data_IF_048321847955
#
_entry.id   IF_048321847955
#
_cell.length_a   1.000
_cell.length_b   1.000
_cell.length_c   1.000
_cell.angle_alpha   90.00
_cell.angle_beta   90.00
_cell.angle_gamma   90.00
#
_symmetry.space_group_name_H-M   'P 1'
#
loop_
_entity.id
_entity.type
_entity.pdbx_description
1 polymer ?
#
# COMPACT_ATOMS: atom_id res chain seq x y z
N UNK A 1 -6.64 -17.89 13.30
CA UNK A 1 -5.15 -17.69 12.75
C UNK A 1 -4.55 -16.12 12.35
N UNK A 2 -3.89 -15.72 13.26
CA UNK A 2 -3.68 -13.98 13.56
C UNK A 2 -3.14 -13.53 11.94
N UNK A 3 -4.09 -13.16 10.77
CA UNK A 3 -3.37 -12.52 9.50
C UNK A 3 -2.40 -11.44 9.95
N UNK A 4 -1.43 -11.41 9.16
CA UNK A 4 -0.38 -11.07 8.87
C UNK A 4 -0.37 -9.60 8.20
N UNK A 5 0.44 -8.48 8.06
CA UNK A 5 -0.42 -7.44 7.40
C UNK A 5 -0.51 -7.67 5.67
N UNK A 6 -1.86 -7.21 5.33
CA UNK A 6 -2.22 -7.46 4.42
C UNK A 6 -1.44 -6.69 2.70
N UNK A 7 -1.17 -5.59 3.66
CA UNK A 7 -0.98 -4.19 2.53
C UNK A 7 0.73 -4.20 3.23
N UNK A 8 1.79 -3.93 2.26
CA UNK A 8 2.85 -3.34 2.63
C UNK A 8 3.10 -2.14 1.63
N UNK A 9 3.66 -1.17 2.19
CA UNK A 9 3.60 0.50 1.05
C UNK A 9 5.11 0.46 1.32
N UNK A 10 5.29 0.65 -0.22
CA UNK A 10 7.56 1.56 -0.34
C UNK A 10 7.33 1.82 -0.89
N UNK A 11 7.93 3.36 -0.80
CA UNK A 11 8.49 4.98 -0.97
C UNK A 11 9.38 4.59 -2.46
N UNK A 12 9.40 5.10 -3.87
CA UNK A 12 10.17 4.81 -4.41
C UNK A 12 11.06 6.15 -4.11
N UNK A 13 10.61 7.06 -3.43
CA UNK A 13 11.63 8.52 -3.42
C UNK A 13 12.04 8.52 -1.76
N UNK A 14 12.37 7.45 -1.04
CA UNK A 14 12.79 7.05 0.00
C UNK A 14 13.10 5.62 0.81
N UNK A 15 13.76 5.22 1.51
CA UNK A 15 14.02 3.75 1.46
C UNK A 15 13.54 3.42 2.88
N UNK A 16 12.46 3.22 2.85
CA UNK A 16 11.39 2.76 3.64
C UNK A 16 9.97 1.82 3.52
N UNK A 17 9.88 1.14 4.46
CA UNK A 17 8.58 0.48 4.51
C UNK A 17 7.58 0.43 4.90
N UNK A 18 6.39 0.81 5.10
CA UNK A 18 4.95 1.25 5.61
C UNK A 18 3.86 -0.49 6.01
N UNK A 19 4.06 -0.87 6.80
CA UNK A 19 2.55 -2.13 7.34
C UNK A 19 1.44 -1.41 7.02
N UNK A 20 0.32 -1.61 6.16
CA UNK A 20 -0.61 -1.36 6.46
C UNK A 20 -1.68 -2.45 6.67
N UNK A 21 -2.75 -2.69 7.73
CA UNK A 21 -3.70 -3.58 8.03
C UNK A 21 -4.88 -2.97 7.38
N UNK A 22 -5.25 -3.86 5.85
CA UNK A 22 -5.79 -4.24 4.91
C UNK A 22 -7.57 -5.25 5.22
N UNK A 23 -8.51 -5.11 4.61
CA UNK A 23 -9.35 -6.15 4.80
C UNK A 23 -8.94 -7.24 3.22
N UNK A 24 -8.24 -8.47 3.37
CA UNK A 24 -7.74 -9.03 2.54
C UNK A 24 -7.28 -10.17 2.85
N UNK A 25 -6.71 -11.49 2.18
CA UNK A 25 -6.37 -12.44 2.43
C UNK A 25 -4.85 -12.36 2.13
N UNK A 26 -4.41 -11.78 1.18
CA UNK A 26 -3.44 -11.73 0.19
C UNK A 26 -2.62 -10.17 0.87
N UNK A 27 -1.11 -10.82 1.45
CA UNK A 27 -0.56 -9.73 1.29
C UNK A 27 -0.02 -8.97 -0.03
N UNK A 28 -0.49 -7.38 -0.04
CA UNK A 28 0.11 -7.36 -1.31
C UNK A 28 0.78 -5.44 -1.12
N UNK A 29 1.95 -5.54 -2.07
CA UNK A 29 3.13 -4.21 -2.32
C UNK A 29 2.95 -3.65 -2.99
N UNK A 30 2.25 -2.63 -2.27
CA UNK A 30 1.99 -0.88 -2.94
C UNK A 30 3.38 0.03 -2.96
N UNK A 31 3.87 0.25 -4.41
CA UNK A 31 5.01 1.50 -4.74
C UNK A 31 4.71 2.82 -5.49
N UNK A 32 4.72 3.72 -4.90
CA UNK A 32 4.57 5.26 -5.22
C UNK A 32 5.64 6.38 -4.53
N UNK A 33 5.04 7.42 -5.09
CA UNK A 33 6.07 8.68 -3.71
C UNK A 33 5.32 8.24 -2.37
N UNK A 34 6.45 9.05 -1.56
CA UNK A 34 5.72 9.20 -0.19
C UNK A 34 4.31 9.99 -0.22
N UNK A 35 4.34 10.73 -0.83
CA UNK A 35 3.30 11.75 -1.22
C UNK A 35 2.02 10.88 -1.66
N UNK A 36 2.10 10.11 -2.54
CA UNK A 36 0.86 9.53 -3.13
C UNK A 36 0.44 8.38 -2.21
N UNK A 37 1.51 7.64 -1.73
CA UNK A 37 1.26 6.79 -0.59
C UNK A 37 0.44 7.23 0.71
N UNK A 38 0.33 8.36 1.04
CA UNK A 38 -0.32 8.76 1.32
C UNK A 38 -1.50 9.71 1.28
N UNK A 39 -2.04 8.86 0.10
CA UNK A 39 -2.92 9.74 -0.64
C UNK A 39 -3.19 11.13 -0.68
N UNK A 40 -1.93 11.67 -0.63
CA UNK A 40 -2.19 13.39 -1.17
C UNK A 40 -1.85 13.33 -2.01
N UNK A 41 -0.72 12.32 -3.25
CA UNK A 41 -0.55 13.11 -4.26
C UNK A 41 -1.17 12.55 -5.56
N UNK A 42 -0.91 13.12 -7.01
CA UNK A 42 -1.69 12.73 -7.67
C UNK A 42 -1.30 11.60 -8.28
N UNK A 43 -0.16 10.84 -7.89
CA UNK A 43 0.35 10.05 -8.63
C UNK A 43 -0.25 8.66 -8.69
N UNK A 44 0.46 7.70 -9.79
CA UNK A 44 -0.43 6.53 -9.85
C UNK A 44 0.57 5.86 -9.03
N UNK A 45 -0.10 4.86 -8.05
CA UNK A 45 0.27 3.71 -7.42
C UNK A 45 0.24 2.38 -8.19
N UNK A 46 1.50 1.72 -7.54
CA UNK A 46 1.32 0.31 -8.32
C UNK A 46 1.13 -0.86 -7.33
N UNK A 47 1.09 -2.04 -7.82
CA UNK A 47 0.62 -3.09 -6.66
C UNK A 47 1.45 -3.47 -7.14
N UNK A 48 2.61 -4.49 -6.81
CA UNK A 48 3.26 -5.87 -7.15
C UNK A 48 2.28 -7.00 -6.92
N UNK A 49 1.74 -7.79 -8.11
CA UNK A 49 1.25 -8.74 -8.33
C UNK A 49 -0.14 -8.91 -8.45
N UNK A 50 -0.45 -7.62 -9.03
CA UNK A 50 -2.04 -7.36 -9.99
C UNK A 50 -2.67 -6.04 -9.78
N UNK A 51 -4.02 -5.99 -9.31
CA UNK A 51 -4.52 -5.11 -9.04
C UNK A 51 -4.46 -3.85 -7.64
N UNK A 52 -4.14 -3.03 -7.63
CA UNK A 52 -4.01 -2.27 -6.31
C UNK A 52 -5.32 -3.03 -5.55
N UNK A 53 -5.36 -3.29 -4.06
CA UNK A 53 -5.93 -3.64 -2.96
C UNK A 53 -6.92 -2.60 -3.45
N UNK A 54 -8.01 -2.51 -2.75
CA UNK A 54 -9.25 -1.18 -2.63
C UNK A 54 -8.71 -0.77 -0.92
N UNK A 55 -7.88 0.24 -0.92
CA UNK A 55 -7.71 0.82 -0.14
C UNK A 55 -9.09 1.61 0.24
N UNK A 56 -9.83 0.84 1.49
CA UNK A 56 -11.01 1.61 1.70
C UNK A 56 -10.66 2.87 2.35
N UNK A 57 -11.83 3.65 2.21
CA UNK A 57 -11.72 5.02 2.88
C UNK A 57 -10.69 5.17 3.89
N UNK A 58 -9.30 5.60 3.66
CA UNK A 58 -8.61 5.66 5.35
C UNK A 58 -9.61 7.19 6.12
N UNK A 59 -10.27 6.06 7.06
CA UNK A 59 -11.19 7.28 7.91
C UNK A 59 -10.34 7.98 8.95
#
# INVERSE_FOLDING_TARGET
MTGGPALLLRPDDRDAERRGDIGGETPRVVRGSTVDLSGRGPGELKAEGGELPELGRWR
#
